data_IF_935576010118
#
_entry.id   IF_935576010118
#
_cell.length_a   1.000
_cell.length_b   1.000
_cell.length_c   1.000
_cell.angle_alpha   90.00
_cell.angle_beta   90.00
_cell.angle_gamma   90.00
#
_symmetry.space_group_name_H-M   'P 1'
#
loop_
_entity.id
_entity.type
_entity.pdbx_description
1 polymer ?
#
# COMPACT_ATOMS: atom_id res chain seq x y z
N UNK A 1 12.55 7.60 4.05
CA UNK A 1 11.29 6.99 4.47
C UNK A 1 10.12 6.69 2.88
N UNK A 2 10.92 5.66 2.31
CA UNK A 2 9.96 5.55 1.48
C UNK A 2 9.01 5.31 1.41
N UNK A 3 9.14 4.24 1.92
CA UNK A 3 7.83 2.89 2.68
C UNK A 3 6.79 3.75 3.07
N UNK A 4 6.71 4.79 3.36
CA UNK A 4 5.58 5.52 3.64
C UNK A 4 5.08 6.44 3.02
N UNK A 5 6.24 7.14 1.93
CA UNK A 5 5.35 7.62 0.72
C UNK A 5 4.37 6.50 -0.13
N UNK A 6 4.98 5.20 -0.40
CA UNK A 6 4.13 4.40 -1.05
C UNK A 6 2.76 4.31 -0.06
N UNK A 7 3.15 3.84 1.42
CA UNK A 7 2.38 3.32 1.64
C UNK A 7 0.64 4.30 2.02
N UNK A 8 0.88 5.77 2.12
CA UNK A 8 0.24 6.98 1.31
C UNK A 8 -0.35 6.41 0.11
N UNK A 9 0.29 6.49 -0.80
CA UNK A 9 0.16 6.20 -2.29
C UNK A 9 -1.16 5.17 -2.42
N UNK A 10 -0.62 3.79 -1.91
CA UNK A 10 -1.57 2.70 -1.54
C UNK A 10 -2.82 2.94 -1.02
N UNK A 11 -3.16 3.46 0.27
CA UNK A 11 -3.80 4.21 1.26
C UNK A 11 -4.73 4.96 0.49
N UNK A 12 -4.35 6.15 -0.10
CA UNK A 12 -5.38 7.11 -0.96
C UNK A 12 -6.06 6.63 -2.52
N UNK A 13 -5.38 4.91 -2.75
CA UNK A 13 -5.80 3.99 -3.73
C UNK A 13 -6.98 3.13 -3.22
N UNK A 14 -6.84 3.10 -2.02
CA UNK A 14 -8.00 2.04 -1.36
C UNK A 14 -8.78 2.58 -1.16
N UNK A 15 -8.94 3.95 -0.11
CA UNK A 15 -9.53 4.71 -0.20
C UNK A 15 -10.67 5.56 -1.26
N UNK A 16 -10.12 5.48 -2.75
CA UNK A 16 -10.91 6.08 -3.76
C UNK A 16 -11.59 4.75 -4.13
N UNK A 17 -10.94 3.31 -4.26
CA UNK A 17 -11.90 2.53 -4.82
C UNK A 17 -12.87 2.22 -3.61
N UNK A 18 -12.70 2.16 -2.81
CA UNK A 18 -13.95 2.12 -1.46
C UNK A 18 -14.82 3.29 -1.30
N UNK A 19 -14.64 4.00 -2.01
CA UNK A 19 -15.78 5.62 -2.00
C UNK A 19 -16.49 5.12 -3.47
N UNK A 20 -15.94 4.67 -4.47
CA UNK A 20 -15.93 4.38 -5.69
C UNK A 20 -17.56 3.08 -5.57
N UNK A 21 -17.15 2.46 -4.39
CA UNK A 21 -17.86 0.88 -4.42
C UNK A 21 -18.92 1.26 -3.50
N UNK A 22 -18.87 2.44 -3.06
CA UNK A 22 -19.71 2.65 -1.26
C UNK A 22 -19.39 1.84 -0.78
N UNK A 23 -18.08 1.53 -0.15
CA UNK A 23 -18.20 0.55 0.56
C UNK A 23 -18.05 0.87 2.54
N UNK A 24 -18.90 0.91 3.19
CA UNK A 24 -19.18 1.48 4.69
C UNK A 24 -18.05 0.41 5.55
N UNK A 25 -17.07 -0.45 4.90
CA UNK A 25 -16.15 -1.39 5.59
C UNK A 25 -15.34 -1.85 4.85
N UNK A 26 -14.03 -1.76 4.76
CA UNK A 26 -12.85 -2.68 4.26
C UNK A 26 -12.46 -3.95 5.83
N UNK A 27 -12.22 -5.17 5.37
CA UNK A 27 -12.14 -6.01 6.21
C UNK A 27 -10.93 -6.34 6.07
N UNK A 28 -10.40 -6.97 4.52
CA UNK A 28 -9.19 -7.27 4.02
C UNK A 28 -8.92 -6.85 2.76
N UNK A 29 -7.36 -6.43 2.83
CA UNK A 29 -6.91 -5.94 1.14
C UNK A 29 -5.47 -6.59 0.73
N UNK A 30 -5.66 -7.39 -0.03
CA UNK A 30 -4.68 -8.05 -0.96
C UNK A 30 -3.71 -7.03 -1.79
N UNK A 31 -2.56 -7.21 -1.46
CA UNK A 31 -1.72 -6.39 -2.39
C UNK A 31 -0.51 -7.03 -3.13
N UNK A 32 0.09 -7.23 -3.97
CA UNK A 32 1.28 -7.46 -4.67
C UNK A 32 2.37 -6.79 -4.48
N UNK A 33 3.70 -6.58 -4.14
CA UNK A 33 4.58 -5.51 -3.65
C UNK A 33 5.62 -6.39 -4.86
N UNK A 34 6.15 -5.90 -5.79
CA UNK A 34 6.97 -5.99 -6.45
C UNK A 34 8.35 -4.96 -6.45
N UNK A 35 9.82 -5.33 -6.85
CA UNK A 35 10.59 -4.29 -6.61
C UNK A 35 10.06 -2.66 -7.07
N UNK A 36 9.92 -1.56 -6.43
CA UNK A 36 9.08 -0.61 -6.16
C UNK A 36 10.72 0.00 -6.35
N UNK A 37 11.39 0.87 -7.39
CA UNK A 37 12.22 1.67 -7.54
C UNK A 37 11.25 2.99 -7.20
N UNK A 38 11.55 3.44 -6.38
CA UNK A 38 10.99 5.08 -6.10
C UNK A 38 11.95 5.91 -6.56
N UNK A 39 11.92 6.43 -7.60
CA UNK A 39 12.82 6.68 -8.65
C UNK A 39 12.44 8.43 -8.32
N UNK A 40 12.75 8.83 -7.26
CA UNK A 40 12.92 10.24 -6.46
C UNK A 40 13.96 11.37 -6.35
N UNK A 41 15.11 10.18 -6.47
CA UNK A 41 16.88 10.75 -6.54
C UNK A 41 17.30 10.89 -7.95
N UNK A 42 17.68 11.98 -8.62
CA UNK A 42 18.94 12.14 -9.46
C UNK A 42 20.32 11.27 -9.11
N UNK A 43 19.93 10.09 -8.26
CA UNK A 43 21.34 9.51 -7.75
C UNK A 43 20.76 8.03 -8.56
N UNK A 44 21.74 7.17 -8.68
CA UNK A 44 21.78 5.73 -8.81
C UNK A 44 20.31 5.08 -8.47
N UNK A 45 20.08 4.61 -9.10
CA UNK A 45 19.10 3.14 -8.78
C UNK A 45 18.98 2.05 -7.43
N UNK A 46 18.90 3.16 -6.59
CA UNK A 46 18.77 2.58 -5.11
C UNK A 46 17.37 1.93 -5.13
N UNK A 47 17.25 0.34 -5.04
CA UNK A 47 16.22 -0.80 -4.85
C UNK A 47 16.23 -0.64 -3.41
N UNK A 48 15.40 0.87 -2.39
CA UNK A 48 15.18 0.37 -1.38
C UNK A 48 14.09 -0.43 -1.44
N UNK A 49 14.95 -1.30 -0.09
CA UNK A 49 13.95 -2.99 -0.09
C UNK A 49 12.67 -2.27 1.08
N UNK A 50 11.72 -1.98 0.46
CA UNK A 50 10.17 -1.91 1.18
C UNK A 50 10.16 -2.48 2.28
N UNK A 51 10.28 -2.50 3.45
CA UNK A 51 10.05 -3.28 4.18
C UNK A 51 8.22 -3.75 3.97
N UNK A 52 8.04 -4.72 4.14
CA UNK A 52 6.33 -5.26 4.02
C UNK A 52 5.98 -4.78 5.78
N UNK A 53 6.86 -4.86 6.57
CA UNK A 53 6.16 -4.49 7.95
C UNK A 53 6.22 -3.15 8.24
N UNK A 54 6.86 -2.16 7.53
CA UNK A 54 6.97 -1.11 7.29
C UNK A 54 5.75 -0.09 6.54
N UNK A 55 5.55 -0.78 5.25
CA UNK A 55 4.33 -0.47 4.74
C UNK A 55 2.98 -1.13 5.20
N UNK A 56 2.65 -2.01 5.98
CA UNK A 56 1.58 -2.10 6.55
C UNK A 56 1.79 -1.36 7.79
N UNK A 57 2.53 -1.07 8.52
CA UNK A 57 2.15 -0.13 9.50
C UNK A 57 1.89 1.19 9.44
N UNK A 58 2.50 1.61 8.39
CA UNK A 58 1.97 2.83 7.73
C UNK A 58 0.44 2.81 6.67
N UNK A 59 0.13 1.91 6.44
CA UNK A 59 -1.30 1.45 5.84
C UNK A 59 -2.38 1.62 6.65
N UNK A 60 -2.25 0.81 7.37
CA UNK A 60 -3.02 0.44 9.17
C UNK A 60 -3.41 2.49 9.63
N UNK A 61 -2.02 2.96 9.71
CA UNK A 61 -1.95 4.05 10.47
C UNK A 61 -3.21 4.98 9.70
N UNK A 62 -2.95 4.90 8.25
CA UNK A 62 -3.21 6.16 7.07
C UNK A 62 -5.13 5.83 7.47
N UNK A 63 -5.48 4.33 7.26
CA UNK A 63 -6.33 4.00 6.59
C UNK A 63 -7.63 3.57 7.93
N UNK A 64 -6.96 3.97 9.06
CA UNK A 64 -7.12 3.86 10.88
C UNK A 64 -7.99 5.36 11.35
N UNK A 65 -7.21 6.38 10.81
CA UNK A 65 -7.41 7.99 10.19
C UNK A 65 -9.03 8.38 9.64
N UNK A 66 -9.28 7.26 8.50
CA UNK A 66 -10.36 7.14 7.74
C UNK A 66 -11.17 6.81 8.40
N UNK A 67 -11.05 5.79 8.99
CA UNK A 67 -12.24 4.95 9.81
C UNK A 67 -12.77 3.77 9.46
N UNK A 68 -11.80 3.42 9.18
CA UNK A 68 -11.10 2.11 8.87
C UNK A 68 -10.34 1.59 9.73
N UNK A 69 -10.61 0.51 11.08
CA UNK A 69 -10.15 0.60 11.67
C UNK A 69 -9.47 -0.99 11.64
N UNK A 70 -9.97 -1.54 10.92
CA UNK A 70 -9.65 -3.70 10.86
C UNK A 70 -9.96 -3.70 9.98
N UNK A 71 -8.56 -3.46 9.15
CA UNK A 71 -8.08 -4.17 7.99
C UNK A 71 -7.10 -5.38 7.79
N UNK A 72 -7.50 -6.09 7.73
CA UNK A 72 -6.08 -7.46 7.12
C UNK A 72 -5.39 -7.06 5.81
N UNK A 73 -4.38 -6.85 5.88
CA UNK A 73 -3.76 -6.58 4.86
C UNK A 73 -2.58 -7.67 4.98
N UNK A 74 -2.81 -8.19 3.10
CA UNK A 74 -2.00 -9.45 3.09
C UNK A 74 -1.30 -8.61 1.85
N UNK A 75 0.27 -8.64 1.99
CA UNK A 75 1.11 -8.07 0.80
C UNK A 75 1.52 -9.47 0.52
N UNK A 76 1.89 -9.60 -0.72
CA UNK A 76 2.38 -10.57 -1.26
C UNK A 76 3.75 -10.21 -2.21
N UNK A 77 4.73 -10.53 -1.61
CA UNK A 77 6.29 -10.16 -3.20
C UNK A 77 6.08 -10.36 -4.24
N UNK A 78 5.93 -10.09 -5.10
CA UNK A 78 6.26 -10.96 -6.43
C UNK A 78 6.79 -10.25 -7.10
N UNK A 79 7.54 -10.94 -8.36
CA UNK A 79 8.22 -10.77 -9.80
C UNK A 79 7.99 -9.21 -10.00
N UNK A 80 8.45 -8.28 -10.14
CA UNK A 80 8.17 -6.97 -11.65
C UNK A 80 8.21 -5.13 -10.34
N UNK A 81 8.32 -4.53 -11.39
CA UNK A 81 8.62 -3.63 -10.64
C UNK A 81 7.63 -2.19 -10.21
N UNK A 82 6.58 -3.11 -9.97
CA UNK A 82 5.34 -2.29 -9.20
C UNK A 82 4.65 -2.97 -8.05
N UNK A 83 3.32 -1.79 -7.80
CA UNK A 83 2.55 -2.71 -6.41
C UNK A 83 1.10 -2.98 -7.55
N UNK A 84 0.52 -3.76 -6.70
CA UNK A 84 -1.00 -3.71 -7.41
C UNK A 84 -2.23 -4.41 -6.25
N UNK A 85 -3.12 -3.68 -6.19
CA UNK A 85 -4.41 -3.76 -5.34
C UNK A 85 -4.96 -5.12 -6.54
N UNK A 86 -4.64 -6.14 -5.58
CA UNK A 86 -4.86 -7.77 -6.20
C UNK A 86 -7.21 -7.77 -5.75
N UNK A 87 -7.10 -7.51 -4.50
CA UNK A 87 -8.96 -7.37 -4.07
C UNK A 87 -8.78 -6.51 -2.88
N UNK A 88 -10.09 -6.34 -2.85
CA UNK A 88 -10.59 -5.59 -1.36
C UNK A 88 -11.92 -6.05 -1.16
N UNK A 89 -12.06 -6.37 0.59
CA UNK A 89 -13.26 -6.95 0.92
C UNK A 89 -13.41 -6.48 2.26
#
# INVERSE_FOLDING_TARGET
>A
MHDFLLAKEIADKVLEVARENKLEKISQVVLELGSVSLAHDEFEEHTEDISVDNLKFGLEEILKQSGFDTIDFKITKVEGDNWRLVSMA
#
